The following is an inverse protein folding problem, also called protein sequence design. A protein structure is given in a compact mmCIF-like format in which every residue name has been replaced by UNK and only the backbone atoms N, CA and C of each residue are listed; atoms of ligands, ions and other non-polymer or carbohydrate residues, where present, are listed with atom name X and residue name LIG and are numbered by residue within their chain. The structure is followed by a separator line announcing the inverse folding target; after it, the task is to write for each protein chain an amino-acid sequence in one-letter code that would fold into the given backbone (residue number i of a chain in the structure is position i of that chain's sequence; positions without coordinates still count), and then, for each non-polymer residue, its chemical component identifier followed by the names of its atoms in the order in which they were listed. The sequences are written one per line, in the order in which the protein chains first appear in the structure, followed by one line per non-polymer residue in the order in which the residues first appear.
data_IF_013447841766
#
_entry.id   IF_013447841766
#
_cell.length_a   1.000
_cell.length_b   1.000
_cell.length_c   1.000
_cell.angle_alpha   90.00
_cell.angle_beta   90.00
_cell.angle_gamma   90.00
#
_symmetry.space_group_name_H-M   'P 1'
#
loop_
_entity.id
_entity.type
_entity.pdbx_description
1 polymer ?
#
# COMPACT_ATOMS: atom_id res chain seq x y z
N UNK A 1 11.35 -23.38 -39.11
CA UNK A 1 12.00 -22.40 -38.52
C UNK A 1 12.56 -21.07 -39.36
N UNK A 2 11.68 -20.51 -38.71
CA UNK A 2 11.71 -18.52 -38.72
C UNK A 2 11.51 -18.38 -37.53
N UNK A 3 12.08 -17.77 -36.67
CA UNK A 3 12.01 -17.49 -35.36
C UNK A 3 12.10 -15.58 -35.43
N UNK A 4 11.13 -15.04 -35.67
CA UNK A 4 10.76 -13.55 -35.75
C UNK A 4 11.26 -12.99 -34.50
N UNK A 5 13.07 -11.83 -34.62
CA UNK A 5 12.84 -11.12 -33.57
C UNK A 5 12.00 -10.09 -33.78
N UNK A 6 11.62 -9.00 -32.76
CA UNK A 6 10.92 -7.76 -32.50
C UNK A 6 11.77 -7.06 -31.59
N UNK A 7 12.24 -6.02 -32.43
CA UNK A 7 13.55 -4.87 -31.97
C UNK A 7 12.61 -3.48 -31.54
N UNK A 8 12.47 -2.95 -30.32
CA UNK A 8 11.75 -2.15 -30.01
C UNK A 8 12.90 -0.50 -29.44
N UNK A 9 12.93 -0.29 -29.89
CA UNK A 9 13.55 1.20 -30.29
C UNK A 9 13.20 2.78 -29.40
N UNK A 10 12.84 3.06 -28.39
CA UNK A 10 11.82 4.11 -28.06
C UNK A 10 12.87 5.25 -27.58
N UNK A 11 12.73 6.17 -28.57
CA UNK A 11 13.36 7.72 -28.13
C UNK A 11 12.83 8.53 -27.53
N UNK A 12 12.85 9.00 -26.20
CA UNK A 12 12.40 10.49 -25.42
C UNK A 12 13.27 11.42 -25.46
N UNK A 13 12.70 12.28 -26.09
CA UNK A 13 13.46 13.77 -26.67
C UNK A 13 12.76 14.63 -25.22
N UNK A 14 13.19 15.29 -24.42
CA UNK A 14 12.45 16.20 -23.34
C UNK A 14 12.85 17.50 -24.22
N UNK A 15 11.84 18.29 -24.49
CA UNK A 15 11.55 19.61 -24.79
C UNK A 15 10.80 20.41 -23.74
N UNK A 16 12.11 20.62 -22.64
CA UNK A 16 11.51 21.90 -21.67
C UNK A 16 10.60 21.56 -21.06
N UNK A 17 10.20 22.14 -19.80
CA UNK A 17 9.62 21.49 -18.17
C UNK A 17 7.95 21.81 -19.05
N UNK A 18 7.37 20.60 -18.79
CA UNK A 18 5.74 20.64 -19.21
C UNK A 18 5.02 20.07 -20.51
N UNK A 19 6.21 19.76 -21.44
CA UNK A 19 5.91 19.40 -23.17
C UNK A 19 6.67 17.74 -23.21
N UNK A 20 6.29 16.19 -23.31
CA UNK A 20 6.77 15.54 -24.03
C UNK A 20 6.45 14.66 -25.07
N UNK A 21 6.95 14.37 -25.98
CA UNK A 21 6.33 13.61 -27.12
C UNK A 21 6.95 12.74 -26.81
N UNK A 22 6.70 11.05 -27.21
CA UNK A 22 6.73 9.65 -27.18
C UNK A 22 6.33 9.70 -29.11
N UNK A 23 7.70 9.33 -29.54
CA UNK A 23 7.46 8.44 -30.74
C UNK A 23 8.27 7.38 -30.83
N UNK A 24 7.29 6.45 -30.94
CA UNK A 24 7.94 4.79 -31.42
C UNK A 24 7.94 5.01 -33.13
N UNK A 25 9.19 4.52 -33.72
CA UNK A 25 9.11 3.87 -34.94
C UNK A 25 8.90 2.39 -34.93
N UNK A 26 7.70 1.96 -35.46
CA UNK A 26 7.13 0.56 -35.95
C UNK A 26 8.12 -0.12 -37.63
N UNK A 27 8.93 -1.39 -37.03
CA UNK A 27 9.47 -1.13 -38.64
C UNK A 27 9.26 -2.26 -38.79
N UNK A 28 8.25 -2.65 -39.56
CA UNK A 28 7.53 -3.93 -40.45
C UNK A 28 8.52 -4.49 -41.36
N UNK A 29 9.08 -5.40 -41.29
CA UNK A 29 9.82 -5.78 -42.02
C UNK A 29 9.34 -6.54 -43.57
N UNK A 30 9.58 -5.30 -44.44
CA UNK A 30 9.23 -5.95 -45.80
C UNK A 30 8.03 -4.89 -46.28
N UNK A 31 7.45 -4.03 -45.79
CA UNK A 31 7.23 -2.58 -46.45
C UNK A 31 7.67 -1.44 -46.15
N UNK A 32 7.72 -0.48 -47.03
CA UNK A 32 8.16 0.84 -46.68
C UNK A 32 7.54 1.87 -45.53
N UNK A 33 6.73 1.66 -44.98
CA UNK A 33 5.49 2.14 -44.25
C UNK A 33 5.88 2.11 -42.60
N UNK A 34 6.53 2.99 -42.59
CA UNK A 34 6.63 3.12 -41.20
C UNK A 34 5.45 4.29 -40.60
N UNK A 35 4.92 3.45 -39.25
CA UNK A 35 3.97 4.43 -38.70
C UNK A 35 4.38 5.15 -37.34
N UNK A 36 4.24 6.34 -37.54
CA UNK A 36 4.77 7.37 -36.27
C UNK A 36 3.46 8.06 -35.59
N UNK A 37 3.35 7.18 -33.93
CA UNK A 37 2.41 8.00 -33.08
C UNK A 37 2.71 8.89 -32.16
N UNK A 38 2.74 9.75 -32.05
CA UNK A 38 3.33 11.10 -31.80
C UNK A 38 2.34 11.40 -30.47
N UNK A 39 2.59 10.71 -29.41
CA UNK A 39 1.35 11.14 -28.07
C UNK A 39 2.38 12.30 -27.78
N UNK A 40 1.72 12.97 -27.46
CA UNK A 40 1.69 15.37 -26.97
C UNK A 40 0.57 14.70 -25.40
N UNK A 41 1.76 15.06 -24.14
CA UNK A 41 1.14 15.44 -22.52
C UNK A 41 1.41 17.10 -22.27
N UNK A 42 0.41 17.55 -22.06
CA UNK A 42 0.58 19.18 -22.18
C UNK A 42 0.18 18.99 -19.94
N UNK A 43 1.16 18.61 -19.19
CA UNK A 43 1.52 18.64 -17.80
C UNK A 43 0.91 18.49 -16.89
N UNK A 44 -0.51 18.83 -17.13
CA UNK A 44 -1.55 18.95 -16.36
C UNK A 44 -2.77 18.77 -17.18
N UNK A 45 -3.53 18.10 -17.29
CA UNK A 45 -5.28 17.65 -17.90
C UNK A 45 -5.81 16.78 -17.59
N UNK A 46 -7.22 16.98 -17.62
CA UNK A 46 -8.54 16.19 -17.13
C UNK A 46 -8.99 15.48 -18.63
N UNK A 47 -8.25 15.37 -19.84
CA UNK A 47 -8.98 15.13 -21.01
C UNK A 47 -7.52 14.95 -21.74
N UNK A 48 -8.15 13.85 -22.33
CA UNK A 48 -7.18 13.50 -23.82
C UNK A 48 -7.76 13.87 -24.39
N UNK A 49 -7.12 14.87 -26.00
CA UNK A 49 -7.61 15.18 -27.30
C UNK A 49 -7.10 13.97 -27.96
N UNK A 50 -7.53 13.67 -29.00
CA UNK A 50 -6.76 12.56 -29.69
C UNK A 50 -7.43 12.53 -31.15
N UNK A 51 -6.39 13.21 -31.96
CA UNK A 51 -6.48 13.64 -33.65
C UNK A 51 -5.77 12.71 -34.05
N UNK A 52 -6.72 11.85 -34.92
CA UNK A 52 -5.94 10.77 -35.63
C UNK A 52 -5.50 11.18 -36.87
N UNK A 53 -4.61 11.00 -37.58
CA UNK A 53 -3.97 10.74 -38.94
C UNK A 53 -4.24 9.19 -39.45
N UNK A 54 -5.06 8.90 -40.06
CA UNK A 54 -4.92 7.54 -40.83
C UNK A 54 -3.83 7.14 -41.36
N UNK A 55 -4.39 5.63 -41.66
CA UNK A 55 -3.45 4.26 -41.99
C UNK A 55 -1.96 3.65 -41.62
N UNK A 56 -2.60 2.62 -41.06
CA UNK A 56 -0.69 1.80 -40.44
C UNK A 56 -1.19 0.82 -39.18
N UNK A 57 -1.92 -0.45 -39.83
CA UNK A 57 -2.57 -1.26 -38.85
C UNK A 57 -1.49 -2.00 -38.05
N UNK A 58 -1.32 -2.29 -36.67
CA UNK A 58 -0.98 -3.60 -36.49
C UNK A 58 -1.71 -4.02 -34.76
N UNK A 59 -2.17 -4.47 -34.42
CA UNK A 59 -3.22 -5.09 -33.44
C UNK A 59 -2.64 -5.60 -32.76
N UNK A 60 -1.55 -5.18 -31.22
CA UNK A 60 -1.21 -5.85 -30.04
C UNK A 60 -2.15 -4.79 -28.56
N UNK A 61 -2.72 -5.43 -28.11
CA UNK A 61 -3.16 -5.04 -26.73
C UNK A 61 -1.74 -4.76 -25.58
N UNK A 62 -1.21 -4.43 -25.76
CA UNK A 62 0.15 -3.76 -24.99
C UNK A 62 -0.11 -2.62 -23.94
N UNK A 63 -0.88 -3.22 -22.92
CA UNK A 63 -1.31 -1.92 -21.99
C UNK A 63 0.37 -1.37 -21.37
N UNK A 64 0.86 -0.20 -21.97
CA UNK A 64 2.08 0.35 -21.37
C UNK A 64 1.79 0.58 -20.02
N UNK A 65 2.08 0.38 -18.94
CA UNK A 65 1.60 0.16 -16.93
C UNK A 65 3.07 1.89 -16.47
N UNK A 66 1.86 2.53 -16.84
CA UNK A 66 2.75 3.80 -15.69
C UNK A 66 1.93 4.70 -14.75
N UNK A 67 2.34 5.11 -13.17
CA UNK A 67 1.59 5.47 -12.54
C UNK A 67 0.83 6.65 -12.88
N UNK A 68 -0.02 7.20 -13.72
CA UNK A 68 -0.64 8.23 -14.79
C UNK A 68 -0.70 8.44 -15.93
N UNK A 69 -0.90 7.39 -16.35
CA UNK A 69 -1.13 7.22 -18.09
C UNK A 69 -2.00 5.97 -18.55
N UNK A 70 -3.08 6.20 -18.53
CA UNK A 70 -3.91 5.24 -19.24
C UNK A 70 -4.63 5.02 -20.61
N UNK A 71 -3.80 4.49 -21.46
CA UNK A 71 -4.38 4.69 -23.57
C UNK A 71 -5.52 3.04 -23.55
N UNK A 72 -6.47 3.65 -23.19
CA UNK A 72 -7.92 2.38 -23.70
C UNK A 72 -7.90 2.84 -25.65
N UNK A 73 -7.21 1.85 -26.47
CA UNK A 73 -8.14 2.11 -27.70
C UNK A 73 -9.15 1.49 -27.72
N UNK A 74 -9.89 1.75 -28.17
CA UNK A 74 -11.46 1.24 -28.86
C UNK A 74 -11.71 1.29 -29.93
N UNK A 75 -11.05 0.44 -30.71
CA UNK A 75 -10.77 0.22 -32.74
C UNK A 75 -11.72 -1.09 -32.64
N UNK A 76 -12.89 -0.22 -33.10
CA UNK A 76 -14.03 -1.41 -34.09
C UNK A 76 -14.11 -0.46 -35.41
N UNK A 77 -13.15 -1.77 -36.77
CA UNK A 77 -13.49 -1.66 -38.13
C UNK A 77 -12.49 -2.15 -39.22
N UNK A 78 -13.15 -3.38 -39.44
CA UNK A 78 -12.80 -3.93 -40.79
C UNK A 78 -11.42 -4.50 -41.22
N UNK A 79 -11.21 -5.82 -41.10
CA UNK A 79 -10.20 -6.55 -41.80
C UNK A 79 -10.03 -7.73 -41.53
N UNK A 80 -10.49 -8.48 -42.66
CA UNK A 80 -10.58 -10.82 -42.36
C UNK A 80 -9.34 -10.45 -42.36
N UNK A 81 -9.26 -11.18 -41.06
CA UNK A 81 -8.05 -12.85 -41.16
C UNK A 81 -8.96 -13.31 -40.00
N UNK A 82 -9.14 -14.90 -40.36
CA UNK A 82 -10.18 -15.95 -39.73
C UNK A 82 -9.28 -16.31 -38.59
N UNK A 83 -9.51 -16.11 -37.53
CA UNK A 83 -8.95 -16.57 -36.02
C UNK A 83 -10.32 -16.08 -35.40
N UNK A 84 -11.35 -16.52 -35.27
CA UNK A 84 -12.35 -16.07 -34.25
C UNK A 84 -12.14 -16.06 -33.02
N UNK A 85 -11.58 -14.61 -32.60
CA UNK A 85 -11.02 -14.53 -31.06
C UNK A 85 -12.28 -13.50 -30.29
N UNK A 86 -13.15 -15.01 -30.13
CA UNK A 86 -14.81 -14.40 -29.60
C UNK A 86 -13.52 -14.99 -28.16
N UNK A 87 -13.93 -13.72 -27.42
CA UNK A 87 -13.63 -14.10 -26.02
C UNK A 87 -14.56 -14.95 -25.07
N UNK A 88 -14.42 -15.56 -24.32
CA UNK A 88 -15.46 -16.28 -23.33
C UNK A 88 -16.80 -15.26 -22.37
N UNK A 89 -17.42 -15.43 -22.48
CA UNK A 89 -18.93 -14.43 -22.25
C UNK A 89 -19.56 -14.77 -20.65
N UNK A 90 -20.26 -13.99 -20.34
CA UNK A 90 -21.36 -14.21 -18.93
C UNK A 90 -22.66 -13.48 -19.55
N UNK A 91 -22.86 -13.13 -20.57
CA UNK A 91 -24.14 -12.64 -21.22
C UNK A 91 -23.96 -12.55 -22.22
N UNK A 92 -23.77 -11.19 -23.15
CA UNK A 92 -23.72 -11.31 -24.34
C UNK A 92 -22.75 -11.88 -24.86
N UNK A 93 -22.76 -12.36 -26.70
CA UNK A 93 -22.16 -13.33 -27.52
C UNK A 93 -21.65 -11.75 -28.31
N UNK A 94 -20.57 -11.93 -29.41
CA UNK A 94 -20.25 -11.12 -30.17
C UNK A 94 -21.23 -10.13 -31.10
N UNK A 95 -22.43 -10.19 -31.17
CA UNK A 95 -23.75 -10.11 -31.96
C UNK A 95 -24.30 -9.26 -31.33
N UNK A 96 -24.03 -8.67 -29.68
CA UNK A 96 -24.94 -8.32 -29.16
C UNK A 96 -26.14 -9.29 -28.54
N UNK A 97 -26.37 -10.10 -28.76
CA UNK A 97 -27.20 -11.19 -28.39
C UNK A 97 -27.32 -11.89 -26.75
N UNK A 98 -28.15 -11.85 -25.97
CA UNK A 98 -27.99 -12.67 -24.68
C UNK A 98 -28.09 -14.02 -25.46
N UNK A 99 -26.91 -14.61 -24.86
CA UNK A 99 -26.27 -15.58 -24.81
C UNK A 99 -26.93 -16.70 -23.25
N UNK A 100 -26.20 -15.78 -22.29
CA UNK A 100 -26.38 -16.49 -20.91
C UNK A 100 -27.60 -15.67 -20.51
N UNK A 101 -28.46 -16.49 -19.46
CA UNK A 101 -28.83 -15.75 -18.81
C UNK A 101 -28.73 -15.77 -17.20
N UNK A 102 -28.91 -14.84 -16.41
CA UNK A 102 -28.10 -14.64 -15.27
C UNK A 102 -27.15 -15.01 -14.66
N UNK A 103 -26.01 -14.49 -15.77
CA UNK A 103 -24.41 -14.80 -15.92
C UNK A 103 -24.14 -14.91 -14.40
N UNK A 104 -24.32 -13.41 -13.70
CA UNK A 104 -23.84 -13.41 -12.74
C UNK A 104 -24.69 -13.71 -11.27
N UNK A 105 -24.72 -14.59 -10.06
CA UNK A 105 -25.33 -14.07 -8.92
C UNK A 105 -24.21 -14.28 -8.12
N UNK A 106 -25.29 -13.51 -6.73
CA UNK A 106 -24.52 -13.65 -5.47
C UNK A 106 -25.80 -13.66 -4.37
N UNK A 107 -25.52 -14.52 -3.59
CA UNK A 107 -26.31 -15.43 -2.66
C UNK A 107 -27.58 -15.45 -2.94
N UNK A 108 -27.87 -15.89 -4.64
CA UNK A 108 -29.46 -15.95 -5.30
C UNK A 108 -30.00 -14.95 -5.78
N UNK A 109 -29.28 -13.71 -5.76
CA UNK A 109 -29.48 -12.23 -6.64
C UNK A 109 -28.48 -12.35 -7.53
N UNK A 110 -29.24 -12.39 -8.65
CA UNK A 110 -29.27 -12.87 -9.80
C UNK A 110 -28.94 -11.74 -11.17
N UNK A 111 -28.24 -11.66 -12.43
CA UNK A 111 -28.07 -10.15 -13.22
C UNK A 111 -27.61 -10.88 -14.59
N UNK A 112 -28.47 -10.56 -15.59
CA UNK A 112 -28.09 -10.50 -16.95
C UNK A 112 -26.83 -9.94 -16.93
N UNK A 113 -25.34 -10.39 -17.63
CA UNK A 113 -24.39 -9.43 -17.77
C UNK A 113 -24.28 -8.48 -18.70
N UNK A 114 -23.62 -7.53 -19.02
CA UNK A 114 -23.53 -6.58 -19.69
C UNK A 114 -21.86 -6.68 -19.73
N UNK A 115 -21.63 -5.83 -21.00
CA UNK A 115 -20.01 -6.13 -21.58
C UNK A 115 -19.29 -5.79 -20.60
N UNK A 116 -19.03 -4.62 -20.00
CA UNK A 116 -17.80 -4.31 -19.14
C UNK A 116 -18.40 -3.85 -17.76
N UNK A 117 -19.88 -3.27 -18.25
CA UNK A 117 -20.75 -2.38 -16.72
C UNK A 117 -21.57 -2.66 -16.61
N UNK A 118 -22.19 -3.39 -15.26
CA UNK A 118 -23.43 -4.29 -15.35
C UNK A 118 -24.04 -3.73 -14.52
N UNK A 119 -25.00 -2.83 -14.32
CA UNK A 119 -25.48 -2.32 -12.98
C UNK A 119 -26.02 -3.27 -11.68
N UNK A 120 -25.97 -3.56 -10.90
CA UNK A 120 -25.96 -4.72 -10.13
C UNK A 120 -26.43 -3.73 -8.61
N UNK A 121 -27.25 -3.87 -8.02
CA UNK A 121 -28.02 -3.75 -6.50
C UNK A 121 -26.99 -4.00 -5.47
N UNK A 122 -26.72 -2.78 -4.90
CA UNK A 122 -26.03 -2.80 -4.00
C UNK A 122 -26.54 -4.12 -2.50
N UNK A 123 -25.90 -5.36 -2.57
CA UNK A 123 -26.45 -6.67 -1.40
C UNK A 123 -25.75 -6.00 -0.53
N UNK A 124 -26.09 -6.64 0.44
CA UNK A 124 -25.82 -6.22 1.85
C UNK A 124 -25.64 -7.57 2.44
N UNK A 125 -24.53 -7.96 3.04
CA UNK A 125 -23.68 -9.12 3.67
C UNK A 125 -23.17 -8.95 5.06
N UNK A 126 -23.33 -9.88 6.37
CA UNK A 126 -22.74 -9.67 7.27
C UNK A 126 -21.55 -10.14 7.33
N UNK A 127 -20.58 -10.34 8.00
CA UNK A 127 -18.88 -10.86 8.50
C UNK A 127 -19.17 -12.33 9.05
N UNK A 128 -18.52 -13.13 8.85
CA UNK A 128 -18.91 -14.50 9.47
C UNK A 128 -19.77 -15.54 8.35
N UNK A 129 -20.65 -15.00 7.45
CA UNK A 129 -21.84 -15.70 6.88
C UNK A 129 -21.23 -16.53 6.23
N UNK A 130 -21.84 -17.24 5.64
CA UNK A 130 -21.19 -18.09 4.31
C UNK A 130 -22.01 -17.41 2.76
N UNK A 131 -21.26 -17.00 2.38
CA UNK A 131 -21.56 -16.51 0.56
C UNK A 131 -21.30 -17.40 -0.70
N UNK A 132 -22.58 -17.07 -1.45
CA UNK A 132 -21.90 -18.19 -2.93
C UNK A 132 -22.13 -17.01 -4.07
N UNK A 133 -21.15 -16.77 -4.70
CA UNK A 133 -21.48 -16.53 -6.16
C UNK A 133 -20.81 -17.15 -6.68
N UNK A 134 -22.07 -17.30 -8.25
CA UNK A 134 -22.27 -18.40 -9.44
C UNK A 134 -21.98 -17.38 -10.52
N UNK A 135 -21.10 -17.62 -11.25
CA UNK A 135 -20.74 -17.29 -12.65
C UNK A 135 -21.02 -18.20 -13.92
N UNK A 136 -21.98 -17.97 -14.95
CA UNK A 136 -22.56 -18.79 -15.41
C UNK A 136 -21.27 -18.32 -17.04
N UNK A 137 -20.42 -19.30 -17.71
CA UNK A 137 -19.71 -18.81 -18.95
C UNK A 137 -19.92 -19.29 -19.86
N UNK A 138 -20.37 -18.55 -21.09
CA UNK A 138 -20.48 -19.35 -22.46
C UNK A 138 -19.08 -18.89 -22.89
N UNK A 139 -18.40 -20.07 -23.70
CA UNK A 139 -17.51 -20.22 -25.14
C UNK A 139 -18.17 -21.12 -26.19
N UNK A 140 -17.52 -19.74 -27.06
CA UNK A 140 -18.08 -20.68 -28.82
C UNK A 140 -17.11 -21.69 -28.79
N UNK A 141 -15.98 -22.18 -28.47
CA UNK A 141 -14.89 -23.36 -28.99
C UNK A 141 -14.99 -24.26 -27.84
N UNK A 142 -15.79 -24.18 -26.96
CA UNK A 142 -16.33 -25.35 -26.15
C UNK A 142 -15.58 -25.17 -24.80
N UNK A 143 -16.87 -25.19 -23.93
CA UNK A 143 -16.48 -25.05 -22.15
C UNK A 143 -14.63 -25.68 -21.69
N UNK A 144 -14.44 -26.17 -22.68
CA UNK A 144 -12.90 -26.72 -22.11
C UNK A 144 -11.50 -25.79 -22.73
N UNK A 145 -12.11 -24.60 -23.30
CA UNK A 145 -11.44 -23.59 -24.01
C UNK A 145 -11.44 -23.05 -22.86
N UNK A 146 -11.88 -22.83 -21.81
CA UNK A 146 -12.09 -21.49 -20.45
C UNK A 146 -10.80 -21.91 -19.96
N UNK A 147 -9.84 -20.82 -19.59
CA UNK A 147 -8.53 -21.38 -19.04
C UNK A 147 -8.69 -20.53 -17.90
N UNK A 148 -9.17 -19.52 -17.22
CA UNK A 148 -9.50 -18.71 -16.48
C UNK A 148 -11.06 -17.85 -15.80
N UNK A 149 -10.93 -18.06 -14.79
CA UNK A 149 -12.16 -17.48 -14.22
C UNK A 149 -11.41 -16.39 -13.06
N UNK A 150 -10.96 -15.29 -12.69
CA UNK A 150 -11.08 -14.27 -11.84
C UNK A 150 -12.33 -13.73 -10.95
N UNK A 151 -12.00 -13.34 -9.89
CA UNK A 151 -13.44 -13.04 -9.19
C UNK A 151 -12.83 -12.40 -7.89
N UNK A 152 -12.71 -10.95 -8.21
CA UNK A 152 -11.88 -9.62 -7.48
C UNK A 152 -13.28 -8.94 -6.65
N UNK A 153 -12.73 -8.59 -5.11
CA UNK A 153 -13.79 -7.65 -4.40
C UNK A 153 -12.71 -6.39 -4.19
N UNK A 154 -13.64 -5.32 -3.63
CA UNK A 154 -12.81 -4.60 -2.91
C UNK A 154 -12.46 -3.17 -3.60
N UNK A 155 -12.70 -3.42 -5.03
CA UNK A 155 -12.17 -2.17 -6.16
C UNK A 155 -13.16 -1.03 -5.80
N UNK A 156 -12.31 -0.03 -5.99
CA UNK A 156 -12.49 1.61 -5.56
C UNK A 156 -12.76 1.69 -7.41
N UNK A 157 -13.53 2.78 -7.59
CA UNK A 157 -13.93 3.62 -8.71
C UNK A 157 -12.47 4.00 -9.47
N UNK A 158 -12.37 3.25 -10.76
CA UNK A 158 -11.38 3.12 -11.52
C UNK A 158 -10.19 2.49 -11.35
N UNK A 159 -9.98 1.64 -10.22
CA UNK A 159 -9.88 0.56 -9.88
C UNK A 159 -9.53 -0.49 -11.16
N UNK A 160 -8.51 -1.55 -11.25
CA UNK A 160 -8.65 -2.30 -12.46
C UNK A 160 -8.74 -3.96 -10.99
N UNK A 161 -9.22 -4.96 -11.71
CA UNK A 161 -9.33 -6.27 -11.58
C UNK A 161 -8.23 -6.70 -10.45
N UNK A 162 -6.94 -6.37 -10.81
CA UNK A 162 -5.45 -6.87 -10.25
C UNK A 162 -5.34 -6.04 -8.80
N UNK A 163 -6.15 -4.96 -8.94
CA UNK A 163 -6.21 -3.78 -7.65
C UNK A 163 -7.06 -4.36 -6.57
N UNK A 164 -8.08 -5.10 -6.54
CA UNK A 164 -8.88 -5.87 -6.19
C UNK A 164 -8.02 -6.05 -4.86
N UNK A 165 -8.66 -6.22 -3.03
CA UNK A 165 -8.41 -6.20 -1.91
C UNK A 165 -8.14 -7.61 -1.65
N UNK A 166 -9.24 -8.60 -2.61
CA UNK A 166 -9.20 -9.57 -2.60
C UNK A 166 -9.36 -10.50 -3.59
N UNK A 167 -8.70 -11.61 -4.39
CA UNK A 167 -9.29 -12.37 -5.29
C UNK A 167 -9.13 -13.59 -5.42
N UNK A 168 -9.71 -13.99 -6.28
CA UNK A 168 -9.70 -15.95 -5.99
C UNK A 168 -9.76 -15.81 -7.92
N UNK A 169 -9.01 -16.99 -7.74
CA UNK A 169 -8.85 -17.68 -9.24
C UNK A 169 -9.04 -18.77 -9.44
N UNK A 170 -9.59 -19.32 -10.51
CA UNK A 170 -9.79 -20.90 -10.70
C UNK A 170 -9.26 -20.68 -12.07
N UNK A 171 -8.47 -21.29 -12.31
CA UNK A 171 -7.21 -21.54 -13.26
C UNK A 171 -7.19 -23.29 -13.73
N UNK A 172 -7.46 -23.34 -15.44
CA UNK A 172 -7.04 -24.52 -15.64
C UNK A 172 -6.16 -24.86 -16.99
N UNK A 173 -5.63 -25.58 -17.21
CA UNK A 173 -4.77 -26.12 -17.89
C UNK A 173 -4.77 -26.90 -19.03
N UNK A 174 -4.04 -26.98 -19.77
CA UNK A 174 -4.50 -27.37 -21.53
C UNK A 174 -5.22 -28.71 -20.84
N UNK A 175 -4.18 -29.52 -20.15
CA UNK A 175 -4.36 -30.96 -19.53
C UNK A 175 -5.73 -31.30 -18.57
N UNK A 176 -6.36 -30.70 -18.39
CA UNK A 176 -7.64 -30.28 -17.62
C UNK A 176 -7.61 -30.42 -15.97
N UNK A 177 -5.99 -30.01 -15.82
CA UNK A 177 -5.93 -29.99 -14.25
C UNK A 177 -6.71 -28.05 -13.90
N UNK A 178 -7.29 -28.49 -12.66
CA UNK A 178 -7.63 -27.27 -11.90
C UNK A 178 -7.22 -26.64 -10.87
N UNK A 179 -6.81 -25.62 -10.89
CA UNK A 179 -6.20 -24.86 -9.41
C UNK A 179 -7.18 -23.88 -9.01
N UNK A 180 -6.75 -23.41 -7.60
CA UNK A 180 -7.50 -22.47 -7.29
C UNK A 180 -6.59 -21.67 -6.73
N UNK A 181 -6.75 -20.30 -7.22
CA UNK A 181 -5.69 -19.32 -6.34
C UNK A 181 -5.93 -18.40 -5.75
N UNK A 182 -5.77 -17.67 -4.37
CA UNK A 182 -6.03 -16.75 -3.38
C UNK A 182 -5.30 -15.83 -3.11
N UNK A 183 -5.39 -14.88 -3.64
CA UNK A 183 -4.62 -13.42 -3.46
C UNK A 183 -5.38 -12.71 -2.31
N UNK A 184 -4.42 -13.09 -0.92
CA UNK A 184 -5.84 -12.15 -0.18
C UNK A 184 -5.07 -11.77 1.17
N UNK A 185 -4.34 -10.70 0.95
CA UNK A 185 -2.76 -10.24 1.93
C UNK A 185 -3.34 -9.77 3.22
N UNK A 186 -4.69 -9.39 3.30
CA UNK A 186 -5.62 -9.01 4.91
C UNK A 186 -6.12 -10.45 5.46
N UNK A 187 -6.06 -11.40 4.83
CA UNK A 187 -7.18 -12.30 4.92
C UNK A 187 -8.73 -11.92 5.43
N UNK A 188 -9.14 -11.17 4.50
CA UNK A 188 -10.52 -10.74 4.39
C UNK A 188 -11.43 -11.98 3.73
N UNK A 189 -10.90 -13.02 3.31
CA UNK A 189 -11.82 -14.68 3.16
C UNK A 189 -11.36 -15.32 3.39
N UNK A 190 -12.78 -16.26 3.72
CA UNK A 190 -12.47 -17.27 5.09
C UNK A 190 -12.90 -18.60 4.21
N UNK A 191 -12.87 -19.98 4.29
CA UNK A 191 -13.60 -20.94 4.01
C UNK A 191 -13.96 -21.11 2.45
N UNK A 192 -12.89 -20.14 1.77
CA UNK A 192 -12.74 -20.99 0.31
C UNK A 192 -13.22 -22.15 -0.49
N UNK A 193 -14.19 -22.22 -1.18
CA UNK A 193 -13.76 -23.46 -1.95
C UNK A 193 -14.65 -23.13 -3.55
N UNK A 194 -14.21 -24.03 -4.32
CA UNK A 194 -14.22 -23.47 -5.88
C UNK A 194 -14.65 -24.35 -6.69
N UNK A 195 -15.92 -24.69 -6.98
CA UNK A 195 -16.60 -26.10 -7.64
C UNK A 195 -17.29 -25.61 -9.36
N UNK A 196 -16.62 -26.41 -10.04
CA UNK A 196 -17.04 -26.43 -12.03
C UNK A 196 -18.16 -26.98 -12.20
N UNK A 197 -19.29 -26.80 -12.44
CA UNK A 197 -19.95 -27.96 -13.37
C UNK A 197 -20.78 -27.17 -14.24
N UNK A 198 -21.49 -28.16 -15.75
CA UNK A 198 -21.84 -27.79 -16.95
C UNK A 198 -23.30 -27.62 -16.84
N UNK A 199 -23.51 -26.70 -17.12
CA UNK A 199 -25.37 -26.54 -17.17
C UNK A 199 -25.80 -25.56 -18.10
N UNK A 200 -26.65 -25.77 -18.53
CA UNK A 200 -27.14 -24.60 -19.62
C UNK A 200 -27.05 -23.17 -19.49
N UNK A 201 -27.01 -22.48 -20.49
CA UNK A 201 -26.79 -21.11 -20.65
C UNK A 201 -28.33 -20.26 -20.13
N UNK A 202 -29.25 -20.76 -21.03
CA UNK A 202 -29.99 -20.18 -20.78
C UNK A 202 -31.31 -21.27 -20.53
N UNK A 203 -32.77 -21.21 -20.10
CA UNK A 203 -33.83 -21.76 -20.57
C UNK A 203 -34.26 -21.90 -21.83
N UNK A 204 -34.49 -21.23 -22.61
CA UNK A 204 -34.31 -20.65 -23.87
C UNK A 204 -33.49 -21.56 -25.01
N UNK A 205 -32.26 -21.81 -24.73
CA UNK A 205 -30.86 -22.27 -25.58
C UNK A 205 -30.39 -23.25 -25.02
N UNK A 206 -30.33 -24.42 -26.06
CA UNK A 206 -29.63 -25.40 -26.16
C UNK A 206 -27.91 -25.23 -25.56
N UNK A 207 -26.89 -24.37 -25.70
CA UNK A 207 -25.96 -23.69 -25.49
C UNK A 207 -25.75 -24.28 -24.03
N UNK A 208 -24.61 -24.59 -23.72
CA UNK A 208 -24.06 -25.03 -22.79
C UNK A 208 -22.99 -23.87 -22.38
N UNK A 209 -23.10 -24.08 -20.43
CA UNK A 209 -22.07 -23.12 -19.57
C UNK A 209 -21.57 -23.65 -18.70
N UNK A 210 -19.87 -23.22 -18.67
CA UNK A 210 -19.54 -23.41 -17.23
C UNK A 210 -19.83 -22.47 -15.79
N UNK A 211 -20.59 -23.44 -15.18
CA UNK A 211 -20.90 -22.53 -13.93
C UNK A 211 -19.68 -22.67 -13.05
N UNK A 212 -19.25 -22.15 -12.90
CA UNK A 212 -17.96 -21.44 -11.41
C UNK A 212 -18.62 -20.97 -10.50
N UNK A 213 -19.11 -21.88 -9.11
CA UNK A 213 -19.31 -21.78 -8.03
C UNK A 213 -18.48 -21.31 -6.71
N UNK A 214 -18.35 -20.28 -6.29
CA UNK A 214 -17.18 -19.60 -5.22
C UNK A 214 -18.21 -19.42 -3.94
N UNK A 215 -18.07 -20.64 -3.10
CA UNK A 215 -18.61 -20.37 -1.67
C UNK A 215 -16.50 -20.16 -1.00
N UNK A 216 -17.21 -18.95 -0.06
CA UNK A 216 -16.49 -18.32 0.95
C UNK A 216 -17.21 -17.17 2.25
N UNK A 217 -17.05 -17.30 3.13
CA UNK A 217 -16.70 -16.39 4.26
C UNK A 217 -16.00 -14.80 4.28
N UNK A 218 -16.54 -13.65 4.20
CA UNK A 218 -16.04 -12.49 4.49
C UNK A 218 -16.33 -12.64 5.78
N UNK A 219 -14.73 -12.67 6.14
CA UNK A 219 -14.10 -12.27 7.82
C UNK A 219 -13.67 -10.96 8.45
N UNK A 220 -13.55 -10.08 7.69
CA UNK A 220 -13.85 -7.85 7.83
C UNK A 220 -14.32 -7.68 6.41
N UNK A 221 -15.26 -6.32 7.10
CA UNK A 221 -15.70 -5.30 5.77
C UNK A 221 -14.18 -5.17 5.20
N UNK A 222 -15.18 -4.48 3.67
CA UNK A 222 -14.07 -4.06 2.99
C UNK A 222 -14.10 -2.52 2.27
N UNK A 223 -13.19 -1.62 2.10
CA UNK A 223 -13.42 -0.29 1.96
C UNK A 223 -14.25 -0.21 0.91
N UNK A 224 -14.70 -0.82 -0.13
CA UNK A 224 -15.00 -0.37 -1.71
C UNK A 224 -15.69 -1.85 -1.89
N UNK A 225 -17.08 -1.81 -2.88
CA UNK A 225 -18.12 -2.82 -2.55
C UNK A 225 -17.85 -3.20 -3.44
N UNK A 226 -17.23 -2.54 -4.98
CA UNK A 226 -17.39 -3.30 -6.41
C UNK A 226 -16.74 -4.61 -6.45
N UNK A 227 -17.30 -5.53 -7.49
CA UNK A 227 -16.91 -7.03 -7.91
C UNK A 227 -16.71 -6.44 -9.23
N UNK A 228 -15.40 -7.08 -9.42
CA UNK A 228 -14.96 -7.16 -10.79
C UNK A 228 -14.48 -9.05 -11.07
N UNK A 229 -14.79 -9.25 -12.36
CA UNK A 229 -14.65 -11.09 -12.94
C UNK A 229 -13.16 -10.33 -14.42
N UNK A 230 -12.42 -11.83 -14.35
CA UNK A 230 -11.77 -11.51 -15.22
C UNK A 230 -11.66 -12.87 -15.88
N UNK A 231 -12.35 -13.03 -17.49
CA UNK A 231 -12.22 -14.44 -17.85
C UNK A 231 -11.65 -14.83 -19.08
N UNK A 232 -10.81 -15.75 -19.45
CA UNK A 232 -9.94 -15.78 -20.74
C UNK A 232 -9.74 -17.10 -21.21
N UNK A 233 -9.74 -16.97 -22.26
CA UNK A 233 -9.50 -18.65 -22.99
C UNK A 233 -8.16 -19.26 -23.09
N UNK A 234 -7.68 -20.18 -23.70
CA UNK A 234 -6.48 -20.65 -23.88
C UNK A 234 -5.49 -19.57 -25.15
N UNK A 235 -6.40 -18.95 -25.34
CA UNK A 235 -5.92 -17.76 -26.63
C UNK A 235 -5.52 -16.43 -26.28
N UNK A 236 -6.01 -16.46 -24.67
CA UNK A 236 -5.36 -15.31 -23.75
C UNK A 236 -6.70 -14.19 -24.67
N UNK A 237 -7.88 -14.60 -25.43
CA UNK A 237 -9.44 -13.71 -25.61
C UNK A 237 -9.94 -13.91 -24.11
N UNK A 238 -10.22 -12.34 -23.41
CA UNK A 238 -10.78 -12.60 -22.43
C UNK A 238 -11.89 -10.96 -22.16
N UNK A 239 -12.30 -10.74 -21.43
CA UNK A 239 -12.86 -9.79 -20.76
C UNK A 239 -13.09 -10.21 -19.19
N UNK A 240 -13.12 -8.28 -18.86
CA UNK A 240 -13.58 -7.98 -17.27
C UNK A 240 -14.91 -7.50 -17.53
N UNK A 241 -15.66 -7.87 -16.66
CA UNK A 241 -16.96 -7.54 -16.10
C UNK A 241 -16.72 -6.82 -14.62
N UNK A 242 -17.30 -5.75 -14.73
CA UNK A 242 -17.58 -5.02 -13.62
C UNK A 242 -19.00 -4.99 -12.73
N UNK A 243 -19.43 -4.78 -11.80
CA UNK A 243 -20.39 -5.06 -10.96
C UNK A 243 -20.76 -3.78 -10.12
N UNK A 244 -21.39 -2.55 -10.55
CA UNK A 244 -20.97 -1.92 -9.78
C UNK A 244 -22.58 -1.42 -8.67
N UNK A 245 -22.25 -0.22 -7.90
CA UNK A 245 -22.44 -0.69 -6.40
C UNK A 245 -22.19 -1.94 -5.27
N UNK A 246 -22.27 -3.64 -6.53
CA UNK A 246 -21.86 -4.76 -5.45
C UNK A 246 -22.18 -5.34 -4.29
N UNK A 247 -21.00 -5.29 -3.46
CA UNK A 247 -21.11 -5.96 -1.69
C UNK A 247 -20.78 -5.29 -1.07
N UNK A 248 -22.14 -5.01 0.14
CA UNK A 248 -21.26 -4.05 1.04
C UNK A 248 -21.37 -5.05 2.71
N UNK A 249 -20.45 -5.27 3.00
CA UNK A 249 -20.03 -6.31 3.93
C UNK A 249 -19.56 -5.76 5.16
N UNK A 250 -20.79 -5.75 6.69
CA UNK A 250 -21.09 -4.86 7.69
C UNK A 250 -20.49 -5.94 8.94
N UNK A 251 -20.55 -5.78 9.50
CA UNK A 251 -19.68 -6.40 11.32
C UNK A 251 -18.09 -6.45 11.28
N UNK A 252 -17.90 -6.85 12.38
CA UNK A 252 -16.96 -6.65 13.36
C UNK A 252 -16.06 -7.48 12.79
N UNK A 253 -14.14 -7.62 12.31
CA UNK A 253 -13.88 -8.15 12.07
C UNK A 253 -13.47 -9.90 12.89
N UNK A 254 -13.69 -10.90 12.45
CA UNK A 254 -13.16 -11.75 12.68
C UNK A 254 -10.98 -11.68 12.62
N UNK A 255 -10.65 -11.12 12.16
CA UNK A 255 -9.03 -11.45 12.25
C UNK A 255 -8.72 -11.18 13.36
N UNK A 256 -7.33 -11.21 13.65
CA UNK A 256 -6.78 -10.95 14.80
C UNK A 256 -6.55 -9.25 14.96
N UNK A 257 -6.63 -8.72 15.48
CA UNK A 257 -5.81 -7.26 15.23
C UNK A 257 -5.09 -6.84 14.69
N UNK A 258 -4.84 -5.86 13.85
CA UNK A 258 -3.20 -5.56 13.69
C UNK A 258 -2.23 -5.14 14.52
N UNK A 259 -1.09 -5.20 14.04
CA UNK A 259 0.03 -5.05 14.87
C UNK A 259 1.01 -4.13 14.27
N UNK A 260 1.27 -3.05 14.84
CA UNK A 260 1.88 -1.85 14.39
C UNK A 260 3.41 -2.36 15.84
N UNK A 261 4.92 -2.32 15.13
CA UNK A 261 5.94 -1.75 16.06
C UNK A 261 6.19 -0.43 15.29
N UNK A 262 6.70 0.72 16.41
CA UNK A 262 7.34 1.97 16.33
C UNK A 262 8.38 2.09 17.14
N UNK A 263 8.70 3.61 16.26
CA UNK A 263 9.85 3.92 17.23
C UNK A 263 8.97 5.42 17.97
N UNK A 264 8.78 6.04 19.46
CA UNK A 264 8.18 7.30 19.37
C UNK A 264 8.96 7.73 21.29
N UNK A 265 9.82 8.72 21.07
CA UNK A 265 11.14 9.38 21.42
C UNK A 265 11.66 8.76 22.21
N UNK A 266 12.51 7.49 21.16
CA UNK A 266 13.37 6.45 21.27
C UNK A 266 12.88 5.34 22.19
N UNK A 267 11.71 5.46 22.21
CA UNK A 267 11.29 3.97 23.12
C UNK A 267 10.61 3.02 21.69
N UNK A 268 10.65 1.40 22.03
CA UNK A 268 9.59 0.83 21.04
C UNK A 268 8.39 1.00 21.20
N UNK A 269 7.65 1.15 20.60
CA UNK A 269 6.09 0.81 20.92
C UNK A 269 5.72 -0.56 20.32
N UNK A 270 4.56 -0.91 20.99
CA UNK A 270 4.03 -2.45 20.16
C UNK A 270 2.22 -1.49 20.11
N UNK A 271 1.53 -1.66 18.85
CA UNK A 271 0.41 -1.45 19.12
C UNK A 271 -0.33 -2.19 18.69
N UNK A 272 -1.66 -2.54 19.44
CA UNK A 272 -2.66 -3.36 18.71
C UNK A 272 -4.14 -2.16 18.55
N UNK A 273 -4.15 -2.70 17.10
CA UNK A 273 -5.68 -1.55 16.83
C UNK A 273 -6.78 -1.88 17.08
N UNK A 274 -7.51 -0.91 17.28
CA UNK A 274 -8.79 -0.96 18.40
C UNK A 274 -10.10 -0.64 17.48
N UNK A 275 -9.52 -0.22 16.16
CA UNK A 275 -10.88 0.56 15.32
C UNK A 275 -9.62 0.70 14.17
N UNK A 276 -10.81 1.65 13.08
CA UNK A 276 -9.85 2.16 11.90
C UNK A 276 -8.88 2.89 11.70
N UNK A 277 -9.22 4.00 13.36
CA UNK A 277 -8.09 4.71 13.36
C UNK A 277 -7.55 4.63 14.67
N UNK A 278 -8.12 3.83 15.79
CA UNK A 278 -7.47 3.68 16.94
C UNK A 278 -6.67 2.60 17.13
N UNK A 279 -5.37 2.75 18.28
CA UNK A 279 -4.85 1.56 18.27
C UNK A 279 -4.60 1.44 19.83
N UNK A 280 -4.25 0.37 20.70
CA UNK A 280 -3.50 1.02 22.32
C UNK A 280 -2.31 0.27 22.43
N UNK A 281 -1.26 0.85 22.98
CA UNK A 281 -0.34 0.41 23.40
C UNK A 281 -0.13 -0.93 24.58
N UNK A 282 1.29 -1.29 24.80
CA UNK A 282 1.26 -2.60 25.83
C UNK A 282 1.06 -1.65 27.25
N UNK A 283 1.26 -0.39 27.14
CA UNK A 283 0.87 0.76 28.48
C UNK A 283 -0.62 1.27 28.67
N UNK A 284 -1.57 0.37 27.67
CA UNK A 284 -2.28 0.92 27.73
C UNK A 284 -2.89 2.25 27.57
N UNK A 285 -2.17 2.72 26.86
CA UNK A 285 -2.09 4.55 25.78
C UNK A 285 -2.91 4.02 24.92
N UNK A 286 -3.86 4.97 24.93
CA UNK A 286 -4.65 5.09 23.23
C UNK A 286 -3.72 5.88 22.19
N UNK A 287 -3.91 5.48 20.96
CA UNK A 287 -3.54 5.94 19.56
C UNK A 287 -4.36 6.07 18.86
N UNK A 288 -4.20 7.51 17.79
CA UNK A 288 -4.69 7.80 16.67
C UNK A 288 -4.03 8.29 15.49
N UNK A 289 -4.61 7.50 14.45
CA UNK A 289 -3.70 7.61 13.00
C UNK A 289 -4.02 8.47 12.38
N UNK A 290 -3.63 9.47 12.18
CA UNK A 290 -3.23 10.59 10.80
C UNK A 290 -2.26 10.65 10.03
N UNK A 291 -2.10 9.65 9.50
CA UNK A 291 -0.93 9.30 8.89
C UNK A 291 0.29 9.03 9.06
N UNK A 292 0.11 9.09 10.86
CA UNK A 292 1.44 8.52 11.70
C UNK A 292 0.73 8.02 12.62
N UNK A 293 0.94 7.00 13.52
CA UNK A 293 0.16 6.90 14.83
C UNK A 293 0.94 7.88 15.62
N UNK A 294 0.01 8.82 16.07
CA UNK A 294 0.31 9.58 17.43
C UNK A 294 -0.34 8.76 18.52
N UNK A 295 0.34 9.26 19.91
CA UNK A 295 -0.10 8.85 21.18
C UNK A 295 -1.38 10.01 21.31
N UNK A 296 -2.68 9.06 21.98
CA UNK A 296 -3.61 10.50 22.24
C UNK A 296 -3.11 11.07 23.48
N UNK A 297 -2.80 12.40 23.22
CA UNK A 297 -2.47 13.06 24.86
C UNK A 297 -3.99 13.42 25.52
N UNK A 298 -3.94 12.62 26.70
CA UNK A 298 -4.92 12.59 27.60
C UNK A 298 -4.03 14.14 28.32
N UNK A 299 -4.80 15.17 28.34
CA UNK A 299 -4.18 16.78 28.98
C UNK A 299 -4.79 15.87 30.80
N UNK A 300 -3.76 15.87 31.45
CA UNK A 300 -3.85 15.41 32.73
C UNK A 300 -4.94 16.66 33.26
N UNK A 301 -6.04 15.94 33.55
CA UNK A 301 -6.96 16.93 34.12
C UNK A 301 -6.70 17.45 35.15
N UNK A 302 -5.93 18.90 35.20
CA UNK A 302 -5.44 19.56 36.24
C UNK A 302 -7.02 19.98 36.71
N UNK A 303 -7.53 19.24 38.12
CA UNK A 303 -8.60 19.86 39.09
C UNK A 303 -7.82 20.88 39.16
N UNK A 304 -8.75 22.22 38.42
CA UNK A 304 -8.50 23.60 38.81
C UNK A 304 -8.33 24.16 40.29
N UNK A 305 -6.91 24.59 40.51
CA UNK A 305 -6.33 24.49 41.54
C UNK A 305 -7.06 24.92 42.80
N UNK A 306 -7.98 25.71 42.00
CA UNK A 306 -9.60 26.97 43.43
C UNK A 306 -9.78 25.69 43.91
N UNK A 307 -10.40 25.06 43.30
CA UNK A 307 -10.82 23.68 43.55
C UNK A 307 -10.41 22.59 44.93
N UNK A 308 -9.30 22.44 44.78
CA UNK A 308 -8.62 21.78 45.34
C UNK A 308 -8.16 22.34 46.40
N UNK A 309 -7.94 23.54 46.00
CA UNK A 309 -6.96 24.62 47.91
C UNK A 309 -8.31 24.81 48.95
N UNK A 310 -9.95 24.85 48.53
CA UNK A 310 -10.55 24.97 49.62
C UNK A 310 -10.81 23.91 50.49
N UNK A 311 -10.31 22.26 49.73
CA UNK A 311 -10.93 20.84 50.41
C UNK A 311 -9.72 21.09 51.16
N UNK A 312 -8.42 21.36 50.88
CA UNK A 312 -7.08 20.66 51.48
C UNK A 312 -6.91 21.58 52.70
N UNK A 313 -7.67 22.59 52.89
CA UNK A 313 -7.30 23.62 54.10
C UNK A 313 -8.03 22.81 55.17
N UNK A 314 -9.40 22.12 54.53
CA UNK A 314 -10.23 21.69 55.57
C UNK A 314 -9.89 20.20 56.33
N UNK A 315 -8.85 19.37 54.72
CA UNK A 315 -8.51 18.53 55.36
C UNK A 315 -7.54 18.32 56.79
N UNK A 316 -6.41 19.34 56.06
CA UNK A 316 -5.42 19.31 57.14
C UNK A 316 -5.49 20.06 58.45
N UNK A 317 -6.54 20.81 59.37
CA UNK A 317 -6.79 21.33 60.09
C UNK A 317 -7.44 19.76 60.94
N UNK A 318 -8.21 18.98 60.50
CA UNK A 318 -8.79 18.02 61.00
C UNK A 318 -7.76 16.89 61.29
N UNK A 319 -6.15 16.88 60.72
CA UNK A 319 -5.55 15.86 60.94
C UNK A 319 -4.36 16.24 62.40
N UNK A 320 -4.24 17.09 62.72
CA UNK A 320 -3.55 17.63 63.80
C UNK A 320 -2.48 18.48 63.61
N UNK A 321 -2.19 18.14 62.23
CA UNK A 321 -0.67 18.75 61.91
C UNK A 321 -0.66 20.21 61.93
N UNK A 322 -0.04 21.00 63.15
CA UNK A 322 0.35 21.99 63.29
C UNK A 322 1.59 22.24 62.80
N UNK A 323 1.91 23.11 61.88
CA UNK A 323 3.57 23.51 61.27
C UNK A 323 3.86 24.04 62.56
N UNK A 324 5.21 23.53 62.64
CA UNK A 324 6.38 24.77 63.59
C UNK A 324 6.83 25.37 61.85
N UNK A 325 7.10 26.54 61.93
CA UNK A 325 8.07 27.38 60.63
C UNK A 325 7.48 27.40 59.50
N UNK A 326 6.63 27.63 59.05
CA UNK A 326 6.01 28.57 58.04
C UNK A 326 6.84 28.62 56.36
N UNK A 327 7.35 27.41 56.28
CA UNK A 327 8.36 27.00 54.94
C UNK A 327 7.30 26.89 54.05
N UNK A 328 7.23 27.20 52.79
CA UNK A 328 6.46 26.14 51.58
C UNK A 328 7.76 25.35 50.20
N UNK A 329 7.20 24.38 50.88
CA UNK A 329 7.86 23.15 49.94
C UNK A 329 8.12 23.21 48.79
N UNK A 330 7.57 24.79 47.56
CA UNK A 330 7.27 24.45 46.70
C UNK A 330 8.41 25.51 46.16
N UNK A 331 9.48 25.00 45.52
CA UNK A 331 10.60 26.26 44.87
C UNK A 331 10.34 27.02 43.88
N UNK A 332 10.94 28.51 44.53
CA UNK A 332 10.41 29.45 43.47
C UNK A 332 10.73 29.44 41.72
N UNK A 333 10.30 29.73 41.16
CA UNK A 333 10.12 29.85 39.98
C UNK A 333 11.54 30.92 39.43
N UNK A 334 12.17 30.94 38.41
CA UNK A 334 14.00 31.44 38.16
C UNK A 334 13.64 33.36 38.40
N UNK A 335 12.61 33.64 38.18
CA UNK A 335 12.52 34.87 38.02
C UNK A 335 11.92 35.63 39.36
N UNK A 336 11.52 35.14 40.53
CA UNK A 336 10.49 35.07 41.45
C UNK A 336 12.17 35.59 42.30
N UNK A 337 11.89 36.44 42.74
CA UNK A 337 13.36 37.26 43.81
C UNK A 337 13.73 36.55 44.90
N UNK A 338 13.10 35.70 45.57
CA UNK A 338 13.45 34.49 46.60
C UNK A 338 14.29 33.20 45.40
N UNK A 339 14.36 33.33 44.55
CA UNK A 339 15.03 31.97 43.70
C UNK A 339 16.17 32.22 44.68
N UNK A 340 17.37 33.20 44.03
CA UNK A 340 18.53 33.05 44.97
C UNK A 340 18.53 33.13 45.65
N UNK A 341 17.99 33.27 47.27
CA UNK A 341 17.62 32.42 48.23
C UNK A 341 17.51 31.25 48.24
N UNK A 342 16.53 30.70 48.08
CA UNK A 342 16.85 29.01 47.99
C UNK A 342 18.14 28.42 47.20
N UNK A 343 18.02 28.85 45.88
CA UNK A 343 19.37 28.29 45.60
C UNK A 343 20.39 28.43 46.21
N UNK A 344 20.84 29.07 46.83
CA UNK A 344 21.94 29.27 47.91
C UNK A 344 21.76 28.55 49.04
N UNK A 345 20.64 28.24 49.80
CA UNK A 345 20.31 27.42 51.01
C UNK A 345 20.22 25.99 50.08
N UNK A 346 19.80 25.62 49.45
CA UNK A 346 19.87 24.42 48.74
C UNK A 346 21.27 23.71 48.18
N UNK A 347 22.24 24.96 48.15
CA UNK A 347 23.43 24.62 47.38
C UNK A 347 24.14 24.56 48.90
N UNK A 348 24.05 25.04 49.80
CA UNK A 348 24.80 24.76 51.36
C UNK A 348 24.31 23.46 51.86
N UNK A 349 22.67 22.90 51.45
CA UNK A 349 22.38 21.32 52.38
C UNK A 349 23.35 20.39 51.20
N UNK A 350 23.22 20.96 49.98
CA UNK A 350 23.77 19.58 48.82
C UNK A 350 25.75 19.98 49.29
N UNK A 351 26.07 20.86 49.51
CA UNK A 351 27.49 20.65 49.79
C UNK A 351 27.47 19.88 50.98
N UNK A 352 26.38 20.09 52.48
CA UNK A 352 26.47 19.25 53.64
C UNK A 352 26.86 17.91 53.64
N UNK A 353 25.64 18.15 52.70
CA UNK A 353 25.36 16.15 52.36
C UNK A 353 26.44 15.57 51.59
N UNK A 354 26.68 16.28 50.99
CA UNK A 354 28.13 15.71 49.89
C UNK A 354 29.54 15.66 50.23
N UNK A 355 29.65 16.45 51.46
CA UNK A 355 30.84 16.25 52.69
C UNK A 355 30.16 14.77 53.43
N UNK A 356 29.39 14.69 53.51
CA UNK A 356 29.02 13.63 54.70
C UNK A 356 29.29 12.22 53.85
N UNK A 357 28.98 12.13 52.58
CA UNK A 357 29.02 10.80 51.57
C UNK A 357 30.64 10.87 51.32
N UNK A 358 30.95 12.01 50.69
CA UNK A 358 32.68 12.00 50.06
C UNK A 358 33.47 12.86 50.42
N UNK A 359 33.99 13.02 51.49
CA UNK A 359 35.14 14.40 52.05
C UNK A 359 35.92 14.69 51.11
N UNK A 360 36.78 13.51 50.03
CA UNK A 360 37.51 13.96 49.21
C UNK A 360 36.66 14.19 48.17
N UNK A 361 35.39 14.04 47.73
CA UNK A 361 34.99 14.86 46.30
C UNK A 361 35.23 16.35 46.32
N UNK A 362 35.41 16.93 47.23
CA UNK A 362 35.72 18.34 47.55
C UNK A 362 36.55 18.96 46.83
N UNK A 363 37.65 18.05 46.93
CA UNK A 363 39.57 18.41 46.97
C UNK A 363 39.75 18.73 45.51
N UNK A 364 38.91 18.42 44.39
CA UNK A 364 38.76 18.50 43.06
C UNK A 364 38.04 20.26 42.37
N UNK A 365 38.59 20.74 42.33
CA UNK A 365 38.28 22.52 41.51
C UNK A 365 37.14 22.43 40.62
N UNK A 366 36.39 23.29 40.93
CA UNK A 366 34.50 22.47 40.13
C UNK A 366 35.10 22.37 38.57
N UNK A 367 36.27 23.79 38.10
CA UNK A 367 36.52 23.11 36.37
C UNK A 367 37.00 21.59 35.96
N UNK A 368 37.44 20.80 37.00
CA UNK A 368 38.07 19.28 36.24
C UNK A 368 36.71 18.46 36.87
N UNK A 369 35.47 18.97 37.37
CA UNK A 369 34.06 18.31 37.77
C UNK A 369 33.42 18.55 36.62
N UNK A 370 33.40 19.90 35.93
CA UNK A 370 32.88 20.34 35.16
C UNK A 370 33.54 19.67 33.14
N UNK A 371 34.29 19.36 33.48
CA UNK A 371 34.86 18.41 32.10
C UNK A 371 34.30 17.32 32.14
N UNK A 372 33.97 16.74 33.38
CA UNK A 372 32.77 15.56 33.27
C UNK A 372 31.68 15.35 32.80
N UNK A 373 30.90 16.40 32.93
CA UNK A 373 29.58 17.29 32.44
C UNK A 373 28.97 17.37 31.34
N UNK A 374 30.14 17.57 30.58
CA UNK A 374 30.47 18.34 29.30
C UNK A 374 30.30 17.77 28.04
N UNK A 375 28.81 16.75 28.13
CA UNK A 375 28.36 16.27 27.22
C UNK A 375 27.15 16.83 26.48
N UNK A 376 27.09 18.40 26.83
CA UNK A 376 26.71 19.09 25.56
C UNK A 376 27.36 20.28 24.54
N UNK A 377 27.64 19.58 23.24
CA UNK A 377 28.48 20.40 22.55
C UNK A 377 28.43 21.11 22.04
N UNK A 378 29.82 21.90 22.35
CA UNK A 378 30.05 23.34 21.70
C UNK A 378 30.08 23.13 19.78
N UNK A 379 30.77 22.08 19.59
CA UNK A 379 31.25 22.04 18.40
C UNK A 379 31.02 20.98 17.79
N UNK A 380 30.34 20.32 16.56
CA UNK A 380 30.20 19.10 15.69
C UNK A 380 31.45 18.99 14.85
N UNK A 381 31.84 17.75 15.86
CA UNK A 381 33.44 17.22 14.84
C UNK A 381 32.42 16.15 14.37
N UNK A 382 32.37 16.59 12.82
CA UNK A 382 31.93 15.42 11.45
C UNK A 382 33.04 14.34 11.59
N UNK A 383 32.89 13.07 12.16
CA UNK A 383 33.13 12.02 12.00
C UNK A 383 33.59 11.88 10.54
N UNK A 384 33.11 12.30 9.83
CA UNK A 384 33.81 12.16 8.24
C UNK A 384 34.77 13.41 8.04
N UNK A 385 35.22 13.70 8.76
CA UNK A 385 36.73 14.52 8.19
C UNK A 385 37.51 14.13 9.46
N UNK A 386 37.62 13.24 10.13
CA UNK A 386 38.81 11.74 10.22
C UNK A 386 39.13 11.36 9.42
N UNK A 387 40.32 10.89 8.68
CA UNK A 387 41.22 10.66 7.64
C UNK A 387 41.14 9.09 8.05
N UNK A 388 41.54 8.30 9.39
CA UNK A 388 41.18 7.15 9.62
C UNK A 388 39.95 6.72 9.50
N UNK A 389 39.23 7.47 9.36
CA UNK A 389 37.63 6.73 9.65
C UNK A 389 37.25 6.77 8.06
N UNK A 390 37.46 7.62 7.11
CA UNK A 390 37.40 7.60 6.05
C UNK A 390 38.18 6.65 5.19
N UNK A 391 39.30 6.46 5.32
CA UNK A 391 40.04 5.32 5.03
C UNK A 391 38.99 3.61 5.58
N UNK A 392 38.65 3.43 6.82
CA UNK A 392 37.45 2.94 7.23
C UNK A 392 36.43 2.66 6.18
N UNK A 393 35.85 3.59 6.08
CA UNK A 393 34.98 3.33 5.09
C UNK A 393 35.46 3.00 3.73
N UNK A 394 36.25 3.49 3.26
CA UNK A 394 36.36 3.36 1.83
C UNK A 394 37.06 1.35 1.73
N UNK A 395 37.73 0.99 3.20
CA UNK A 395 38.28 -0.29 2.87
C UNK A 395 36.76 -1.14 3.07
N UNK A 396 35.73 -1.12 3.75
CA UNK A 396 34.83 -1.55 4.00
C UNK A 396 33.91 -1.66 2.95
N UNK A 397 33.78 -0.28 1.91
CA UNK A 397 32.75 -0.50 0.85
C UNK A 397 33.51 -1.44 -0.34
N UNK A 398 35.12 -1.53 -0.50
CA UNK A 398 35.65 -2.41 -1.39
C UNK A 398 35.26 -3.72 -0.84
N UNK A 399 35.30 -4.16 -0.07
CA UNK A 399 34.99 -5.33 0.63
C UNK A 399 33.29 -5.99 0.60
N UNK A 400 32.22 -5.05 0.78
CA UNK A 400 30.95 -4.71 0.75
C UNK A 400 30.91 -5.21 -1.15
N UNK A 401 31.58 -4.79 -1.87
CA UNK A 401 31.53 -4.66 -3.18
C UNK A 401 31.68 -5.98 -3.75
N UNK A 402 32.98 -6.23 -3.01
CA UNK A 402 33.92 -7.82 -3.81
C UNK A 402 32.53 -8.89 -3.33
N UNK A 403 32.01 -9.06 -2.12
CA UNK A 403 30.68 -10.04 -1.36
C UNK A 403 29.78 -9.84 -2.43
N UNK A 404 28.81 -8.49 -2.67
CA UNK A 404 27.89 -8.42 -3.54
C UNK A 404 28.39 -9.53 -4.71
N UNK A 405 29.66 -9.17 -5.71
CA UNK A 405 29.98 -9.53 -6.78
C UNK A 405 30.17 -11.18 -6.64
N UNK A 406 30.75 -11.55 -5.49
CA UNK A 406 30.76 -13.01 -5.08
C UNK A 406 29.44 -14.00 -5.22
N UNK A 407 28.84 -13.25 -4.53
CA UNK A 407 27.18 -13.06 -4.25
C UNK A 407 26.40 -13.74 -5.94
N UNK A 408 26.55 -12.64 -6.57
CA UNK A 408 25.63 -12.16 -7.25
C UNK A 408 26.05 -13.32 -8.56
N UNK A 409 27.66 -12.92 -8.86
CA UNK A 409 27.89 -14.53 -9.42
C UNK A 409 27.66 -16.00 -9.23
N UNK A 410 27.84 -16.26 -7.93
CA UNK A 410 26.90 -17.66 -7.53
C UNK A 410 25.50 -17.60 -7.62
N UNK A 411 25.02 -16.64 -7.38
CA UNK A 411 23.13 -17.22 -8.06
C UNK A 411 22.66 -16.46 -9.36
N UNK A 412 23.27 -15.83 -10.15
CA UNK A 412 23.19 -15.79 -11.30
C UNK A 412 24.40 -15.95 -12.37
N UNK A 413 24.89 -17.31 -12.80
CA UNK A 413 26.04 -17.52 -13.59
C UNK A 413 25.49 -16.41 -15.01
N UNK A 414 26.59 -16.02 -15.78
CA UNK A 414 26.34 -15.34 -17.04
C UNK A 414 26.04 -14.16 -17.39
N UNK A 415 25.48 -13.44 -16.19
CA UNK A 415 24.98 -11.94 -16.46
C UNK A 415 26.47 -11.36 -16.24
N UNK A 416 26.18 -10.01 -17.12
CA UNK A 416 27.37 -8.90 -17.33
C UNK A 416 26.51 -8.05 -15.85
N UNK A 417 27.18 -8.13 -14.57
CA UNK A 417 26.86 -7.23 -13.35
C UNK A 417 27.81 -5.43 -13.49
N UNK A 418 27.02 -4.69 -14.25
CA UNK A 418 27.57 -3.62 -13.96
C UNK A 418 26.84 -3.18 -12.50
N UNK A 419 28.10 -2.29 -11.62
CA UNK A 419 27.69 -2.15 -10.33
C UNK A 419 27.72 -0.54 -10.89
N UNK A 420 28.40 0.12 -11.32
CA UNK A 420 29.13 1.57 -11.63
C UNK A 420 27.35 2.13 -11.64
N UNK A 421 26.17 1.83 -12.47
CA UNK A 421 25.21 2.88 -12.42
C UNK A 421 23.81 2.74 -11.64
N UNK A 422 24.19 1.81 -10.00
CA UNK A 422 22.58 2.01 -8.89
C UNK A 422 23.50 2.62 -8.11
N UNK A 423 24.45 3.12 -7.69
CA UNK A 423 25.01 3.80 -6.60
C UNK A 423 24.51 5.19 -6.57
N UNK A 424 23.59 6.22 -7.57
CA UNK A 424 23.37 7.39 -7.65
C UNK A 424 22.18 8.09 -7.15
N UNK A 425 21.18 6.77 -6.91
CA UNK A 425 20.21 7.26 -6.63
C UNK A 425 19.86 6.94 -4.86
N UNK A 426 20.76 6.98 -3.82
CA UNK A 426 21.16 6.65 -2.47
C UNK A 426 21.49 7.79 -1.54
N UNK A 427 21.39 8.85 -2.17
CA UNK A 427 21.91 10.10 -1.18
C UNK A 427 21.06 12.06 -1.53
N UNK A 428 20.61 12.40 -1.19
CA UNK A 428 19.70 13.69 -1.50
C UNK A 428 20.49 14.39 -0.56
N UNK A 429 21.56 15.47 -1.24
CA UNK A 429 21.98 15.99 -0.54
C UNK A 429 21.56 17.48 -0.41
N UNK A 430 21.03 17.74 0.44
CA UNK A 430 20.09 19.21 0.83
C UNK A 430 21.76 20.59 0.77
N UNK A 431 21.31 21.20 0.05
CA UNK A 431 22.51 22.09 0.31
C UNK A 431 21.51 23.25 0.39
N UNK A 432 21.49 23.86 1.47
CA UNK A 432 21.24 24.81 1.63
C UNK A 432 22.16 26.09 1.74
N UNK A 433 21.89 26.69 0.60
CA UNK A 433 22.63 28.16 -0.26
C UNK A 433 22.11 29.12 0.55
N UNK A 434 22.12 29.78 1.71
CA UNK A 434 21.68 31.06 1.49
C UNK A 434 21.92 32.29 0.87
N UNK A 435 21.18 33.09 -0.04
CA UNK A 435 21.16 34.39 -0.21
C UNK A 435 20.03 35.18 0.26
#
# INVERSE_FOLDING_TARGET
DRTTHFHYNAQIIPEIAGKGSIISHFDILGDQDTAEVTATYNGLSTGLDIVGIDNGGSGAGGAIHRPGLVLNFLGSLLGGGSSQSVPPTLGLDENQKLIVDEGFSFNGNSVDVEQFFTPYPLITTEVGKLNTIKLKIYENNGLDNIAHVGLSYGLGKGETFNEGRATIEYDRTFDGIESVTLFDPKHVLGGVNVTATTIQCSINSNAQCLEVTFDHIFRESLDYNMVATNIWDFERNGWQNYFNHGIHIVGESMNPPEQYSGIYHGRIYHLTETGKNTATDDDGNNWTFDKIWDRDYIKPIIVDSDILNQNKIYAIEQLGFKYSDGQEIFGYARMDHRFEDTKNQEQVEAQTIMSGICPECQKEPFEKINDIFSYDMPTRYSKLNNPETVNQMHLEDQKAQEFLKQYFEKTYPGRINDFSVGFKLAYPVYLVSDK
#
